data_IF_111342262304
#
_entry.id   IF_111342262304
#
_cell.length_a   1.000
_cell.length_b   1.000
_cell.length_c   1.000
_cell.angle_alpha   90.00
_cell.angle_beta   90.00
_cell.angle_gamma   90.00
#
_symmetry.space_group_name_H-M   'P 1'
#
loop_
_entity.id
_entity.type
_entity.pdbx_description
1 polymer ?
#
# COMPACT_ATOMS: atom_id res chain seq x y z
N UNK A 1 -52.78 -51.89 10.11
CA UNK A 1 -52.39 -50.85 9.12
C UNK A 1 -51.83 -49.52 10.01
N UNK A 2 -51.02 -49.07 9.52
CA UNK A 2 -49.71 -48.27 10.22
C UNK A 2 -49.33 -47.74 9.25
N UNK A 3 -50.03 -46.09 9.24
CA UNK A 3 -49.70 -44.91 8.70
C UNK A 3 -48.47 -44.20 8.66
N UNK A 4 -47.36 -44.58 7.71
CA UNK A 4 -46.21 -43.39 8.22
C UNK A 4 -46.52 -41.97 7.26
N UNK A 5 -45.86 -40.90 7.69
CA UNK A 5 -45.71 -39.99 7.27
C UNK A 5 -45.88 -38.19 7.87
N UNK A 6 -44.46 -38.28 8.63
CA UNK A 6 -44.28 -36.54 8.72
C UNK A 6 -42.95 -36.41 8.89
N UNK A 7 -42.16 -36.09 7.62
CA UNK A 7 -41.07 -35.90 7.88
C UNK A 7 -40.10 -35.43 6.28
N UNK A 8 -40.77 -34.17 5.65
CA UNK A 8 -39.99 -33.52 4.24
C UNK A 8 -39.93 -32.39 4.64
N UNK A 9 -39.78 -31.52 5.40
CA UNK A 9 -39.19 -30.02 5.27
C UNK A 9 -37.93 -29.53 4.89
N UNK A 10 -37.37 -29.07 4.02
CA UNK A 10 -36.47 -27.68 3.92
C UNK A 10 -35.06 -27.98 3.94
N UNK A 11 -34.55 -28.37 2.99
CA UNK A 11 -33.61 -28.40 2.27
C UNK A 11 -32.92 -27.55 0.73
N UNK A 12 -34.04 -26.68 0.95
CA UNK A 12 -33.90 -26.09 -0.23
C UNK A 12 -33.77 -24.22 -0.03
N UNK A 13 -33.88 -24.16 1.37
CA UNK A 13 -33.67 -22.38 1.84
C UNK A 13 -32.10 -22.12 2.24
N UNK A 14 -31.36 -23.25 2.97
CA UNK A 14 -30.28 -22.76 3.51
C UNK A 14 -29.23 -22.48 2.35
N UNK A 15 -29.19 -23.64 1.69
CA UNK A 15 -28.34 -23.17 -0.08
C UNK A 15 -28.32 -22.03 -0.46
N UNK A 16 -29.17 -21.65 -0.43
CA UNK A 16 -29.34 -20.31 -1.60
C UNK A 16 -28.89 -19.06 -0.31
N UNK A 17 -29.11 -19.05 0.97
CA UNK A 17 -28.35 -18.01 1.33
C UNK A 17 -27.06 -17.88 1.96
N UNK A 18 -26.52 -19.15 2.04
CA UNK A 18 -24.83 -19.41 2.15
C UNK A 18 -24.26 -18.65 0.66
N UNK A 19 -24.75 -19.03 -0.26
CA UNK A 19 -24.08 -19.04 -1.79
C UNK A 19 -23.99 -17.51 -1.89
N UNK A 20 -25.56 -16.86 -1.50
CA UNK A 20 -25.41 -15.18 -0.95
C UNK A 20 -24.51 -14.62 -0.74
N UNK A 21 -24.20 -15.17 0.95
CA UNK A 21 -23.32 -14.76 2.02
C UNK A 21 -21.84 -14.51 1.39
N UNK A 22 -21.46 -15.72 0.81
CA UNK A 22 -20.25 -16.03 0.46
C UNK A 22 -19.75 -15.08 -1.46
N UNK A 23 -20.99 -14.79 -1.99
CA UNK A 23 -20.80 -13.89 -2.80
C UNK A 23 -20.54 -12.53 -2.11
N UNK A 24 -21.55 -11.87 -1.37
CA UNK A 24 -21.79 -10.17 -0.63
C UNK A 24 -20.10 -10.66 -0.68
N UNK A 25 -19.72 -11.60 0.36
CA UNK A 25 -18.38 -11.55 1.38
C UNK A 25 -17.11 -11.05 0.37
N UNK A 26 -17.20 -11.83 -0.70
CA UNK A 26 -16.57 -11.83 -1.58
C UNK A 26 -16.24 -10.25 -2.53
N UNK A 27 -17.61 -9.82 -2.72
CA UNK A 27 -17.45 -8.69 -3.05
C UNK A 27 -17.42 -7.42 -2.54
N UNK A 28 -17.46 -7.45 -0.87
CA UNK A 28 -17.12 -6.17 -0.18
C UNK A 28 -15.42 -6.62 0.15
N UNK A 29 -14.53 -7.88 -0.05
CA UNK A 29 -13.39 -7.94 0.45
C UNK A 29 -12.73 -7.29 -1.47
N UNK A 30 -13.28 -7.26 -2.03
CA UNK A 30 -12.63 -7.16 -3.68
C UNK A 30 -12.86 -5.22 -3.60
N UNK A 31 -14.01 -5.01 -2.88
CA UNK A 31 -14.24 -3.75 -2.68
C UNK A 31 -12.85 -2.60 -1.41
N UNK A 32 -13.06 -3.42 -0.45
CA UNK A 32 -11.55 -3.28 0.38
C UNK A 32 -10.21 -3.02 -0.15
N UNK A 33 -10.20 -4.62 -1.30
CA UNK A 33 -8.85 -4.08 -1.43
C UNK A 33 -8.54 -3.69 -2.37
N UNK A 34 -9.67 -3.03 -3.42
CA UNK A 34 -9.76 -1.99 -4.59
C UNK A 34 -9.38 -0.70 -3.64
N UNK A 35 -9.65 -0.23 -2.19
CA UNK A 35 -10.20 0.66 -1.71
C UNK A 35 -8.30 0.88 -0.89
N UNK A 36 -7.67 0.44 -0.57
CA UNK A 36 -6.00 -0.07 -0.16
C UNK A 36 -4.96 0.44 -1.22
N UNK A 37 -5.91 -0.50 -2.50
CA UNK A 37 -4.83 -0.15 -3.21
C UNK A 37 -5.13 1.31 -4.10
N UNK A 38 -6.13 2.01 -3.91
CA UNK A 38 -6.47 3.54 -4.26
C UNK A 38 -5.36 4.48 -3.41
N UNK A 39 -5.55 3.86 -2.04
CA UNK A 39 -4.61 4.43 -0.87
C UNK A 39 -3.33 4.53 -1.03
N UNK A 40 -3.11 3.62 -1.47
CA UNK A 40 -1.44 2.86 -2.17
C UNK A 40 -0.75 3.46 -3.11
N UNK A 41 -1.70 3.81 -4.15
CA UNK A 41 -1.40 4.36 -5.15
C UNK A 41 -1.33 6.05 -4.81
N UNK A 42 -2.13 6.51 -4.07
CA UNK A 42 -1.92 8.09 -3.59
C UNK A 42 -0.73 8.27 -2.82
N UNK A 43 -0.42 7.43 -2.00
CA UNK A 43 1.09 7.89 -0.88
C UNK A 43 1.64 7.46 -1.26
N UNK A 44 2.02 6.82 -2.46
CA UNK A 44 3.45 6.04 -3.32
C UNK A 44 3.82 7.00 -4.31
N UNK A 45 3.04 8.54 -4.20
CA UNK A 45 3.41 9.22 -5.44
C UNK A 45 4.65 10.23 -4.97
N UNK A 46 5.70 9.81 -5.88
CA UNK A 46 6.96 10.91 -5.84
C UNK A 46 6.83 11.49 -6.26
N UNK A 47 6.99 13.00 -5.06
CA UNK A 47 6.86 14.25 -6.02
C UNK A 47 8.01 14.99 -5.59
N UNK A 48 8.49 15.24 -6.77
CA UNK A 48 9.60 16.40 -6.86
C UNK A 48 9.50 17.64 -6.90
N UNK A 49 9.97 18.24 -5.88
CA UNK A 49 9.78 19.93 -5.30
C UNK A 49 11.10 20.55 -5.58
N UNK A 50 10.94 21.30 -6.25
CA UNK A 50 12.36 22.27 -6.24
C UNK A 50 12.99 23.03 -4.67
N UNK A 51 13.98 22.28 -4.14
CA UNK A 51 14.55 22.59 -2.92
C UNK A 51 15.49 23.63 -3.06
N UNK A 52 15.79 24.23 -1.82
CA UNK A 52 17.25 25.05 -1.79
C UNK A 52 18.58 24.13 -1.81
N UNK A 53 19.43 24.31 -2.08
CA UNK A 53 21.02 23.75 -2.44
C UNK A 53 21.27 22.88 -1.14
N UNK A 54 21.97 21.71 -1.11
CA UNK A 54 21.48 21.34 -0.05
C UNK A 54 22.91 21.63 0.90
N UNK A 55 23.15 21.40 2.29
CA UNK A 55 24.51 21.91 3.23
C UNK A 55 25.59 21.01 2.69
N UNK A 56 26.33 21.17 2.93
CA UNK A 56 27.64 20.19 3.10
C UNK A 56 27.58 19.41 3.89
N UNK A 57 27.92 18.36 3.07
CA UNK A 57 28.11 17.14 4.16
C UNK A 57 29.15 16.18 3.05
N UNK A 58 29.39 15.10 3.84
CA UNK A 58 30.00 13.83 3.70
C UNK A 58 29.29 12.57 3.64
N UNK A 59 30.25 11.52 2.90
CA UNK A 59 29.20 10.18 3.05
C UNK A 59 27.99 9.91 2.13
N UNK A 60 27.46 10.76 1.30
CA UNK A 60 27.27 11.11 0.56
C UNK A 60 26.94 9.93 -0.36
N UNK A 61 25.61 9.24 -1.51
CA UNK A 61 26.22 8.76 -2.70
C UNK A 61 25.40 9.83 -3.80
N UNK A 62 25.63 9.75 -5.00
CA UNK A 62 25.06 10.27 -6.25
C UNK A 62 24.84 9.16 -6.95
N UNK A 63 23.59 9.28 -7.67
CA UNK A 63 23.12 8.15 -8.46
C UNK A 63 22.58 8.89 -9.50
N UNK A 64 22.71 8.45 -10.55
CA UNK A 64 21.93 9.36 -12.33
C UNK A 64 20.71 8.70 -11.68
N UNK A 65 20.09 9.80 -12.38
CA UNK A 65 18.55 9.54 -13.40
C UNK A 65 18.55 8.93 -13.92
N UNK A 66 17.61 7.57 -14.27
CA UNK A 66 17.46 6.93 -15.31
C UNK A 66 16.65 7.70 -16.31
N UNK A 67 16.44 8.86 -16.53
CA UNK A 67 15.29 9.41 -17.65
C UNK A 67 15.52 10.86 -18.07
N UNK A 68 16.35 11.59 -17.05
CA UNK A 68 16.28 12.92 -16.69
C UNK A 68 18.26 13.22 -16.72
N UNK A 69 18.28 13.98 -17.10
CA UNK A 69 20.00 14.59 -16.95
C UNK A 69 20.46 15.55 -15.56
N UNK A 70 19.92 14.46 -14.61
CA UNK A 70 20.32 14.86 -13.31
C UNK A 70 20.39 13.77 -12.32
N UNK A 71 21.13 14.38 -11.02
CA UNK A 71 21.80 13.33 -10.22
C UNK A 71 20.88 13.38 -8.86
N UNK A 72 20.77 12.26 -8.76
CA UNK A 72 20.20 11.90 -7.17
C UNK A 72 21.03 11.40 -6.28
N UNK A 73 20.83 12.94 -4.92
CA UNK A 73 21.84 12.34 -4.09
C UNK A 73 21.28 11.85 -3.01
N UNK A 74 21.63 10.64 -2.16
CA UNK A 74 21.42 9.77 -1.48
C UNK A 74 21.93 9.93 0.03
N UNK A 75 21.33 10.79 0.71
CA UNK A 75 21.85 10.93 2.48
C UNK A 75 22.96 11.84 2.54
N UNK A 76 23.86 11.06 3.38
CA UNK A 76 24.53 12.06 3.91
C UNK A 76 25.67 12.63 5.00
N UNK A 77 26.16 12.93 5.74
CA UNK A 77 26.31 13.77 7.24
C UNK A 77 26.91 14.60 7.07
N UNK A 78 26.21 15.78 7.96
CA UNK A 78 27.18 17.08 8.21
C UNK A 78 27.67 16.68 9.59
N UNK A 79 29.16 17.35 9.71
CA UNK A 79 30.06 17.28 10.85
C UNK A 79 30.44 18.55 11.34
N UNK A 80 29.96 19.01 12.36
CA UNK A 80 30.04 20.22 12.88
C UNK A 80 31.54 20.57 14.02
N UNK A 81 32.14 19.65 14.36
CA UNK A 81 33.52 19.25 15.55
C UNK A 81 32.65 18.63 16.45
N UNK A 82 31.25 18.25 16.76
CA UNK A 82 30.81 18.36 18.13
C UNK A 82 30.03 17.24 17.66
N UNK A 83 29.19 17.22 16.50
CA UNK A 83 27.75 16.24 16.46
C UNK A 83 27.90 16.01 15.00
N UNK A 84 27.46 14.57 14.90
CA UNK A 84 26.89 13.97 13.58
C UNK A 84 25.36 14.43 13.27
N UNK A 85 24.78 15.09 12.52
CA UNK A 85 23.99 15.34 12.17
C UNK A 85 23.54 14.20 10.79
N UNK A 86 22.76 13.19 10.60
CA UNK A 86 22.29 12.64 9.39
C UNK A 86 21.00 13.27 8.79
N UNK A 87 21.40 13.96 7.13
CA UNK A 87 20.49 14.41 6.88
C UNK A 87 20.52 13.25 5.28
N UNK A 88 19.26 13.23 5.46
CA UNK A 88 18.56 12.31 4.13
C UNK A 88 17.97 13.53 3.33
N UNK A 89 18.46 13.71 2.34
CA UNK A 89 17.96 14.36 0.92
C UNK A 89 17.71 13.03 -0.24
N UNK A 90 16.60 13.60 -0.84
CA UNK A 90 16.50 13.29 -2.25
C UNK A 90 16.33 14.03 -3.25
N UNK A 91 17.02 14.27 -3.70
CA UNK A 91 16.90 15.65 -5.26
C UNK A 91 16.72 14.77 -6.10
#
# INVERSE_FOLDING_TARGET
ARAVGKGEKSIRGEIGTEFMSGFYFQEDLEALIAEFQSLDAKKTQVVELSCPPPSPRLNGSLSVHPEKDELILFGGEYFNGQKVILKTVVV
#
